data_IF_450965767241
#
_entry.id   IF_450965767241
#
_cell.length_a   1.000
_cell.length_b   1.000
_cell.length_c   1.000
_cell.angle_alpha   90.00
_cell.angle_beta   90.00
_cell.angle_gamma   90.00
#
_symmetry.space_group_name_H-M   'P 1'
#
loop_
_entity.id
_entity.type
_entity.pdbx_description
1 polymer ?
#
# COMPACT_ATOMS: atom_id res chain seq x y z
N UNK A 1 18.21 2.52 -36.25
CA UNK A 1 17.78 3.61 -35.08
C UNK A 1 16.29 3.30 -34.70
N UNK A 2 16.03 1.71 -34.28
CA UNK A 2 14.11 2.00 -34.12
C UNK A 2 14.17 2.34 -32.79
N UNK A 3 13.08 3.40 -32.48
CA UNK A 3 12.03 4.30 -31.41
C UNK A 3 11.75 3.15 -30.37
N UNK A 4 12.24 2.68 -29.67
CA UNK A 4 11.74 1.82 -28.42
C UNK A 4 10.60 2.87 -28.19
N UNK A 5 9.53 2.88 -28.09
CA UNK A 5 8.28 3.21 -27.22
C UNK A 5 8.53 2.46 -26.48
N UNK A 6 8.42 3.33 -25.14
CA UNK A 6 8.35 2.53 -23.50
C UNK A 6 7.01 3.04 -23.52
N UNK A 7 5.85 1.97 -23.29
CA UNK A 7 4.49 2.26 -23.03
C UNK A 7 4.90 1.36 -21.73
N UNK A 8 5.04 2.81 -20.79
CA UNK A 8 4.41 2.63 -19.38
C UNK A 8 2.90 2.29 -19.52
N UNK A 9 2.67 0.96 -19.07
CA UNK A 9 1.84 0.29 -18.70
C UNK A 9 1.58 1.06 -17.25
N UNK A 10 0.78 2.72 -17.41
CA UNK A 10 -0.09 2.78 -16.70
C UNK A 10 -1.46 1.77 -16.53
N UNK A 11 -0.80 0.89 -15.72
CA UNK A 11 -2.40 0.10 -15.22
C UNK A 11 -2.99 1.21 -14.48
N UNK A 12 -4.08 2.37 -15.20
CA UNK A 12 -4.66 3.22 -14.80
C UNK A 12 -6.00 1.89 -14.28
N UNK A 13 -6.41 1.83 -13.33
CA UNK A 13 -7.60 1.08 -12.66
C UNK A 13 -8.64 1.55 -13.49
N UNK A 14 -8.86 0.86 -14.53
CA UNK A 14 -10.24 1.33 -15.23
C UNK A 14 -11.33 0.96 -14.54
N UNK A 15 -12.04 1.56 -13.64
CA UNK A 15 -13.35 1.46 -13.17
C UNK A 15 -14.26 0.88 -14.24
N UNK A 16 -14.20 -0.07 -14.20
CA UNK A 16 -15.64 -1.36 -14.47
C UNK A 16 -16.87 -1.20 -14.03
N UNK A 17 -17.25 0.37 -14.28
CA UNK A 17 -18.95 0.79 -13.60
C UNK A 17 -18.97 -0.13 -14.73
N UNK A 18 -20.05 -1.10 -13.94
CA UNK A 18 -21.12 -2.20 -14.82
C UNK A 18 -22.42 -1.32 -14.67
N UNK A 19 -22.62 -0.31 -15.65
CA UNK A 19 -24.07 0.40 -15.93
C UNK A 19 -24.75 -0.91 -16.56
N UNK A 20 -25.53 -1.04 -15.26
CA UNK A 20 -27.11 -1.70 -15.64
C UNK A 20 -27.72 -0.33 -16.86
N UNK A 21 -28.38 -0.95 -17.69
CA UNK A 21 -29.08 0.17 -18.79
C UNK A 21 -30.14 0.09 -18.03
N UNK A 22 -30.10 1.58 -17.16
CA UNK A 22 -31.95 2.17 -16.59
C UNK A 22 -32.28 2.99 -17.67
N UNK A 23 -33.41 3.06 -18.20
CA UNK A 23 -34.07 4.12 -19.17
C UNK A 23 -33.84 5.96 -18.59
N UNK A 24 -33.98 5.84 -19.65
CA UNK A 24 -33.68 8.03 -19.77
C UNK A 24 -34.84 8.35 -19.10
N UNK A 25 -35.14 8.66 -17.81
CA UNK A 25 -35.67 10.08 -17.36
C UNK A 25 -35.80 9.74 -16.06
N UNK A 26 -35.31 10.88 -15.25
CA UNK A 26 -35.48 11.83 -14.59
C UNK A 26 -34.47 12.87 -13.43
N UNK A 27 -34.39 14.10 -13.97
CA UNK A 27 -33.46 14.66 -12.73
C UNK A 27 -33.58 14.81 -11.27
N UNK A 28 -32.93 13.76 -10.82
CA UNK A 28 -32.71 13.78 -9.31
C UNK A 28 -31.44 13.89 -8.79
N UNK A 29 -30.83 14.16 -7.56
CA UNK A 29 -29.38 14.55 -7.54
C UNK A 29 -29.11 12.91 -7.21
N UNK A 30 -28.47 12.32 -7.64
CA UNK A 30 -27.63 11.30 -7.72
C UNK A 30 -26.98 10.61 -6.32
N UNK A 31 -28.31 9.84 -5.75
CA UNK A 31 -28.45 9.69 -4.11
C UNK A 31 -27.26 8.22 -3.62
N UNK A 32 -26.14 7.90 -4.56
CA UNK A 32 -24.78 6.64 -4.26
C UNK A 32 -23.62 8.00 -4.24
N UNK A 33 -23.08 9.61 -4.53
CA UNK A 33 -22.36 10.42 -3.92
C UNK A 33 -22.09 11.34 -2.42
N UNK A 34 -23.52 10.99 -1.29
CA UNK A 34 -23.52 11.49 -0.52
C UNK A 34 -23.51 10.81 0.61
N UNK A 35 -23.15 9.84 1.16
CA UNK A 35 -22.73 9.28 2.22
C UNK A 35 -21.65 8.64 2.56
N UNK A 36 -20.69 8.54 1.76
CA UNK A 36 -19.08 8.21 2.03
C UNK A 36 -18.34 9.90 2.04
N UNK A 37 -18.97 10.55 1.08
CA UNK A 37 -18.33 12.13 1.32
C UNK A 37 -18.34 12.75 2.28
N UNK A 38 -19.72 12.34 3.44
CA UNK A 38 -20.06 13.06 4.35
C UNK A 38 -19.55 12.00 5.34
N UNK A 39 -19.34 10.60 5.51
CA UNK A 39 -17.94 10.22 6.14
C UNK A 39 -16.73 10.47 6.66
N UNK A 40 -16.29 10.58 5.28
CA UNK A 40 -14.74 11.37 5.22
C UNK A 40 -14.90 12.57 5.47
N UNK A 41 -15.59 13.36 4.98
CA UNK A 41 -15.55 14.99 5.69
C UNK A 41 -15.72 15.17 7.60
N UNK A 42 -16.90 14.00 7.55
CA UNK A 42 -16.97 13.63 9.31
C UNK A 42 -15.57 13.80 9.63
N UNK A 43 -14.69 12.64 9.31
CA UNK A 43 -13.59 12.42 9.93
C UNK A 43 -12.27 13.51 9.89
N UNK A 44 -12.07 14.54 9.03
CA UNK A 44 -11.46 15.59 9.14
C UNK A 44 -12.05 16.46 9.98
N UNK A 45 -13.63 16.44 10.45
CA UNK A 45 -13.67 17.41 11.57
C UNK A 45 -14.04 16.81 13.37
N UNK A 46 -14.05 15.63 12.91
CA UNK A 46 -14.00 14.86 14.58
C UNK A 46 -12.69 15.12 15.22
N UNK A 47 -13.07 15.55 17.12
CA UNK A 47 -11.91 15.75 17.39
C UNK A 47 -11.48 13.98 17.51
N UNK A 48 -9.89 13.84 17.42
CA UNK A 48 -9.09 12.98 17.88
C UNK A 48 -9.59 11.71 18.47
N UNK A 49 -10.11 10.55 18.20
CA UNK A 49 -10.30 9.36 19.51
C UNK A 49 -9.65 9.59 20.49
N UNK A 50 -8.21 10.00 20.83
CA UNK A 50 -7.23 10.03 21.55
C UNK A 50 -6.88 11.22 21.99
N UNK A 51 -7.98 12.33 22.24
CA UNK A 51 -7.49 13.92 22.55
C UNK A 51 -7.03 14.45 21.85
N UNK A 52 -7.00 15.94 22.48
CA UNK A 52 -5.98 17.01 21.73
C UNK A 52 -4.22 16.28 21.57
N UNK A 53 -3.66 16.70 22.92
CA UNK A 53 -2.60 16.57 23.07
C UNK A 53 -1.94 14.96 22.49
N UNK A 54 -2.45 13.95 21.93
CA UNK A 54 -1.89 12.51 21.97
C UNK A 54 -0.58 12.38 21.25
N UNK A 55 -0.57 13.12 20.58
CA UNK A 55 0.88 12.96 19.34
C UNK A 55 2.03 13.28 20.36
N UNK A 56 2.19 14.52 21.35
CA UNK A 56 2.66 14.98 21.85
C UNK A 56 3.31 14.22 23.36
N UNK A 57 2.44 13.34 23.99
CA UNK A 57 2.39 12.11 24.61
C UNK A 57 2.68 10.97 24.00
N UNK A 58 2.43 10.53 22.65
CA UNK A 58 2.69 9.66 22.21
C UNK A 58 3.97 8.97 21.66
N UNK A 59 4.06 7.45 21.51
CA UNK A 59 5.60 6.67 21.19
C UNK A 59 6.12 7.05 19.95
N UNK A 60 7.17 7.14 19.35
CA UNK A 60 7.59 7.05 17.68
C UNK A 60 7.37 5.76 17.70
N UNK A 61 7.29 4.97 16.87
CA UNK A 61 7.44 3.31 16.00
C UNK A 61 8.06 4.01 14.84
N UNK A 62 9.54 3.07 14.52
CA UNK A 62 9.78 3.39 13.18
C UNK A 62 10.68 2.12 12.77
N UNK A 63 10.73 1.96 11.37
CA UNK A 63 11.34 1.25 11.09
C UNK A 63 12.42 1.73 10.31
N UNK A 64 13.73 1.33 9.85
CA UNK A 64 14.59 1.47 8.56
C UNK A 64 15.62 0.72 8.28
N UNK A 65 15.59 0.16 7.35
CA UNK A 65 16.52 -0.76 6.92
C UNK A 65 17.68 -0.31 5.70
N UNK A 66 17.84 1.59 5.67
CA UNK A 66 18.44 1.43 4.81
C UNK A 66 18.23 2.52 4.00
N UNK A 67 16.89 1.38 2.98
CA UNK A 67 16.36 1.60 2.06
C UNK A 67 14.68 2.20 1.86
N UNK A 68 14.39 1.55 2.89
CA UNK A 68 12.90 2.36 3.18
C UNK A 68 12.85 2.31 4.47
N UNK A 69 12.14 3.74 5.02
CA UNK A 69 11.44 4.08 6.21
C UNK A 69 10.35 4.22 6.22
N UNK A 70 9.54 4.06 7.26
CA UNK A 70 8.47 3.97 7.92
C UNK A 70 8.30 4.83 9.45
N UNK A 71 7.81 5.55 9.38
CA UNK A 71 7.63 6.37 11.09
C UNK A 71 6.10 6.85 11.52
N UNK A 72 5.98 6.29 12.70
CA UNK A 72 4.10 6.76 12.91
C UNK A 72 3.80 7.02 14.85
N UNK A 73 3.43 8.38 14.99
CA UNK A 73 3.25 8.42 16.26
C UNK A 73 1.97 7.66 17.11
N UNK A 74 2.46 6.77 17.66
CA UNK A 74 1.28 5.77 18.19
C UNK A 74 0.71 6.47 19.97
N UNK A 75 -0.04 5.97 20.23
CA UNK A 75 -0.92 6.70 21.43
C UNK A 75 -0.29 5.94 22.56
N UNK A 76 -0.60 6.77 23.74
CA UNK A 76 -0.01 6.86 25.36
C UNK A 76 -0.85 4.77 25.43
N UNK A 77 -0.10 3.85 26.04
CA UNK A 77 -0.48 2.80 26.03
C UNK A 77 -0.64 1.71 24.97
N UNK A 78 0.09 2.33 23.57
CA UNK A 78 0.30 1.60 22.48
C UNK A 78 1.55 1.27 22.61
N UNK A 79 1.94 -0.55 22.14
CA UNK A 79 2.65 -1.26 22.19
C UNK A 79 3.31 -1.33 20.41
N UNK A 80 4.64 -1.51 19.95
CA UNK A 80 5.09 -1.47 18.65
C UNK A 80 6.33 -2.66 19.12
N UNK A 81 6.34 -3.56 17.63
CA UNK A 81 7.69 -4.01 17.32
C UNK A 81 7.82 -4.26 16.09
N UNK A 82 9.41 -4.34 15.17
CA UNK A 82 9.40 -4.43 14.28
C UNK A 82 9.43 -6.13 13.66
N UNK A 83 8.70 -5.76 12.71
CA UNK A 83 8.04 -7.41 12.19
C UNK A 83 8.65 -7.93 10.88
N UNK A 84 9.77 -9.13 11.22
CA UNK A 84 10.15 -9.69 10.26
C UNK A 84 9.76 -10.70 10.17
N UNK A 85 8.28 -10.47 8.94
CA UNK A 85 7.67 -11.31 8.47
C UNK A 85 8.35 -12.85 7.73
N UNK A 86 7.28 -13.95 7.88
CA UNK A 86 8.48 -15.43 7.31
C UNK A 86 8.41 -14.74 5.77
N UNK A 87 7.36 -14.17 5.34
CA UNK A 87 7.39 -13.99 3.95
C UNK A 87 8.50 -13.20 3.02
N UNK A 88 9.34 -12.65 4.21
CA UNK A 88 10.67 -11.40 3.58
C UNK A 88 9.57 -10.06 3.65
N UNK A 89 8.91 -9.95 3.72
CA UNK A 89 8.27 -8.32 3.99
C UNK A 89 8.59 -7.98 5.64
N UNK A 90 9.01 -6.89 5.69
CA UNK A 90 9.90 -6.35 6.75
C UNK A 90 8.65 -5.28 7.22
N UNK A 91 8.68 -4.75 8.65
CA UNK A 91 7.64 -3.94 9.15
C UNK A 91 7.32 -3.01 10.48
N UNK A 92 6.40 -2.74 10.70
CA UNK A 92 6.10 -2.08 12.13
C UNK A 92 4.87 -3.54 12.18
N UNK A 93 4.35 -4.12 13.39
CA UNK A 93 3.61 -4.66 13.78
C UNK A 93 3.22 -3.95 15.20
N UNK A 94 1.86 -3.17 15.44
CA UNK A 94 1.66 -2.45 16.37
C UNK A 94 0.10 -2.99 16.86
N UNK A 95 -0.24 -2.48 18.13
CA UNK A 95 -1.40 -2.82 19.19
C UNK A 95 -1.87 -1.38 20.14
N UNK A 96 -2.86 -1.91 20.68
CA UNK A 96 -3.26 -1.28 21.84
C UNK A 96 -2.76 -1.89 22.49
N UNK A 97 -2.39 -1.56 23.53
CA UNK A 97 -2.00 -2.54 24.67
C UNK A 97 -2.49 -2.79 25.81
N UNK A 98 -3.95 -2.85 26.04
CA UNK A 98 -4.83 -3.24 26.24
C UNK A 98 -5.71 -4.86 25.91
N UNK A 99 -5.51 -4.38 24.04
CA UNK A 99 -5.82 -5.56 23.39
C UNK A 99 -4.77 -5.96 22.52
N UNK A 100 -3.45 -6.59 23.10
CA UNK A 100 -2.42 -7.66 22.59
C UNK A 100 -3.03 -7.98 21.21
N UNK A 101 -4.17 -9.12 21.45
CA UNK A 101 -4.24 -9.89 20.31
C UNK A 101 -5.23 -9.02 19.26
N UNK A 102 -5.01 -8.00 18.96
CA UNK A 102 -5.63 -7.23 17.91
C UNK A 102 -4.90 -6.12 17.37
N UNK A 103 -3.85 -6.70 16.57
CA UNK A 103 -2.04 -6.27 15.96
C UNK A 103 -3.08 -5.63 14.47
N UNK A 104 -2.09 -4.84 14.08
CA UNK A 104 -2.36 -3.78 12.81
C UNK A 104 -0.45 -4.00 12.40
N UNK A 105 -0.47 -4.32 10.81
CA UNK A 105 0.58 -4.47 10.54
C UNK A 105 0.77 -3.38 9.11
N UNK A 106 1.88 -2.25 9.43
CA UNK A 106 2.40 -1.60 7.88
C UNK A 106 3.60 -2.17 7.72
N UNK A 107 3.38 -1.87 6.26
CA UNK A 107 4.38 -3.08 5.35
C UNK A 107 4.94 -1.62 3.91
N UNK A 108 5.96 -2.02 3.67
CA UNK A 108 6.49 -1.54 2.21
C UNK A 108 6.01 -2.49 1.10
N UNK A 109 5.87 -2.10 0.16
CA UNK A 109 5.95 -2.91 -0.93
C UNK A 109 6.59 -2.07 -2.30
N UNK A 110 8.26 -1.91 -2.33
CA UNK A 110 8.60 -1.67 -3.30
C UNK A 110 8.35 -1.66 -4.86
N UNK A 111 7.51 -2.73 -5.01
CA UNK A 111 7.46 -3.33 -6.31
C UNK A 111 6.05 -3.23 -6.78
N UNK A 112 5.29 -2.15 -5.51
CA UNK A 112 3.88 -1.85 -5.53
C UNK A 112 3.20 -2.79 -5.19
N UNK A 113 1.80 -2.84 -4.58
CA UNK A 113 0.75 -3.84 -3.67
C UNK A 113 -0.07 -3.82 -4.45
N UNK A 114 -0.69 -4.81 -5.46
CA UNK A 114 -2.43 -5.37 -5.94
C UNK A 114 -3.16 -6.10 -5.17
N UNK A 115 -4.31 -5.45 -5.08
CA UNK A 115 -5.40 -6.48 -4.32
C UNK A 115 -6.28 -6.73 -5.30
N UNK A 116 -6.76 -7.87 -5.70
CA UNK A 116 -8.14 -8.38 -6.43
C UNK A 116 -9.08 -9.45 -5.90
N UNK A 117 -9.93 -9.14 -6.29
CA UNK A 117 -10.61 -10.01 -5.21
C UNK A 117 -12.67 -9.91 -5.73
N UNK A 118 -12.80 -10.80 -6.15
CA UNK A 118 -14.71 -11.01 -6.13
C UNK A 118 -15.30 -10.44 -5.01
N UNK A 119 -16.22 -9.62 -4.39
CA UNK A 119 -16.90 -8.60 -3.65
C UNK A 119 -16.16 -7.95 -2.68
N UNK A 120 -15.05 -7.52 -3.35
CA UNK A 120 -14.17 -6.37 -2.61
C UNK A 120 -14.47 -5.19 -2.99
N UNK A 121 -14.69 -4.07 -1.80
CA UNK A 121 -15.14 -2.57 -2.83
C UNK A 121 -13.64 -2.08 -1.95
N UNK A 122 -13.24 -0.93 -2.92
CA UNK A 122 -12.69 -0.40 -2.49
C UNK A 122 -12.89 1.23 -2.49
N UNK A 123 -12.39 2.01 -1.98
CA UNK A 123 -13.01 3.72 -1.57
C UNK A 123 -11.64 4.21 -1.37
N UNK A 124 -12.25 5.63 -1.73
CA UNK A 124 -10.82 6.27 -1.70
C UNK A 124 -10.94 7.32 -0.02
N UNK A 125 -9.86 6.86 0.67
CA UNK A 125 -9.95 8.18 1.88
C UNK A 125 -9.04 9.27 2.06
N UNK A 126 -9.07 10.44 2.54
CA UNK A 126 -8.34 11.13 2.50
C UNK A 126 -8.31 12.06 4.08
N UNK A 127 -6.75 11.87 4.55
CA UNK A 127 -6.52 11.80 6.07
C UNK A 127 -6.53 14.00 6.19
N UNK A 128 -6.05 14.06 7.17
CA UNK A 128 -6.53 15.34 7.92
C UNK A 128 -5.06 16.09 7.41
N UNK A 129 -3.85 15.17 7.08
CA UNK A 129 -2.32 15.68 6.30
C UNK A 129 -3.14 16.28 4.58
N UNK A 130 -4.05 15.89 4.47
CA UNK A 130 -4.34 15.35 2.96
C UNK A 130 -3.81 14.33 2.01
N UNK A 131 -3.07 13.56 3.17
CA UNK A 131 -2.27 12.38 2.25
C UNK A 131 -3.95 11.26 2.15
N UNK A 132 -3.84 10.69 0.45
CA UNK A 132 -4.83 9.99 0.22
C UNK A 132 -4.31 8.01 0.68
N UNK A 133 -4.92 7.68 0.67
CA UNK A 133 -5.51 5.86 0.90
C UNK A 133 -6.47 5.21 -0.05
N UNK A 134 -6.08 4.53 -0.29
CA UNK A 134 -7.14 3.19 -0.66
C UNK A 134 -7.37 2.04 0.25
N UNK A 135 -8.66 2.18 0.68
CA UNK A 135 -9.81 1.16 1.86
C UNK A 135 -9.95 0.36 0.78
N UNK A 136 -9.76 -1.30 1.06
CA UNK A 136 -10.14 -2.12 0.84
C UNK A 136 -11.46 -2.85 1.83
N UNK A 137 -12.81 -3.06 1.61
CA UNK A 137 -13.46 -4.01 2.53
C UNK A 137 -14.15 -4.93 1.73
N UNK A 138 -14.96 -6.07 2.36
CA UNK A 138 -16.20 -7.45 1.82
C UNK A 138 -16.68 -7.41 2.76
N UNK A 139 -18.05 -6.55 2.69
CA UNK A 139 -18.98 -5.91 3.31
C UNK A 139 -18.77 -5.09 4.49
N UNK A 140 -18.96 -5.92 5.58
CA UNK A 140 -18.73 -5.13 7.08
C UNK A 140 -16.93 -5.36 7.72
N UNK A 141 -16.18 -6.18 6.65
CA UNK A 141 -14.77 -6.44 6.89
C UNK A 141 -14.04 -5.53 6.50
N UNK A 142 -13.44 -4.91 7.27
CA UNK A 142 -12.20 -4.24 6.99
C UNK A 142 -10.99 -5.05 6.58
N UNK A 143 -10.10 -5.10 5.20
CA UNK A 143 -9.18 -5.98 4.74
C UNK A 143 -8.12 -5.50 5.16
N UNK A 144 -7.83 -4.33 4.30
CA UNK A 144 -6.46 -3.21 4.33
C UNK A 144 -7.02 -1.83 3.98
N UNK A 145 -5.69 -1.44 4.28
CA UNK A 145 -5.36 0.34 3.72
C UNK A 145 -4.03 -0.25 2.96
N UNK A 146 -4.36 1.15 1.65
CA UNK A 146 -3.20 1.40 0.33
C UNK A 146 -2.90 2.63 0.53
N UNK A 147 -1.62 2.72 0.98
CA UNK A 147 -0.79 3.88 0.26
C UNK A 147 -0.20 3.89 -0.59
N UNK A 148 -0.28 5.02 -2.12
CA UNK A 148 0.89 5.19 -2.95
C UNK A 148 2.28 6.44 -2.30
N UNK A 149 3.25 5.80 -2.36
CA UNK A 149 4.50 6.36 -1.90
C UNK A 149 5.36 6.35 -2.93
N UNK A 150 6.49 6.73 -2.47
CA UNK A 150 7.90 6.01 -2.52
C UNK A 150 8.65 5.48 -1.81
N UNK A 151 9.56 4.67 -2.12
CA UNK A 151 9.46 3.92 -3.69
C UNK A 151 8.36 2.49 -4.10
N UNK A 152 7.40 2.50 -3.60
CA UNK A 152 5.82 1.85 -4.10
C UNK A 152 4.97 2.55 -3.19
N UNK A 153 4.63 0.96 -2.94
CA UNK A 153 3.15 1.15 -2.00
C UNK A 153 3.69 0.66 -0.60
N UNK A 154 2.78 1.35 0.74
CA UNK A 154 2.86 0.82 1.86
C UNK A 154 1.06 0.43 2.19
N UNK A 155 1.18 -0.65 2.65
CA UNK A 155 0.06 -1.02 3.22
C UNK A 155 -0.32 -1.00 5.24
N UNK A 156 -1.62 -1.14 5.29
CA UNK A 156 -1.85 -1.36 6.72
C UNK A 156 -3.09 -2.29 6.72
N UNK A 157 -2.66 -3.35 7.40
CA UNK A 157 -4.00 -4.63 7.50
C UNK A 157 -4.03 -4.86 8.86
N UNK A 158 -4.78 -5.67 9.27
CA UNK A 158 -5.08 -6.34 10.88
C UNK A 158 -4.20 -7.65 10.83
N UNK A 159 -3.61 -8.34 11.88
CA UNK A 159 -2.57 -9.16 12.27
C UNK A 159 -3.47 -9.84 13.64
N UNK A 160 -3.28 -11.23 13.21
CA UNK A 160 -3.71 -11.97 14.46
C UNK A 160 -4.83 -12.34 14.77
N UNK A 161 -6.26 -12.99 15.62
CA UNK A 161 -6.92 -13.92 15.66
C UNK A 161 -7.83 -13.73 14.17
N UNK A 162 -9.31 -14.34 14.51
CA UNK A 162 -10.04 -14.30 12.88
C UNK A 162 -10.46 -13.29 12.22
N UNK A 163 -9.64 -13.53 11.32
CA UNK A 163 -10.06 -12.39 10.06
C UNK A 163 -11.62 -12.49 9.95
N UNK A 164 -12.40 -13.13 10.96
CA UNK A 164 -13.54 -12.73 10.48
C UNK A 164 -14.50 -12.34 11.64
N UNK A 165 -13.93 -11.44 12.41
CA UNK A 165 -14.77 -11.10 13.02
C UNK A 165 -14.80 -9.65 13.02
N UNK A 166 -16.31 -8.69 12.91
CA UNK A 166 -16.91 -7.64 12.59
C UNK A 166 -16.27 -6.56 13.68
N UNK A 167 -15.32 -7.09 14.36
CA UNK A 167 -14.56 -6.36 15.60
C UNK A 167 -13.59 -5.46 14.82
N UNK A 168 -12.99 -5.99 14.03
CA UNK A 168 -12.53 -4.96 13.53
C UNK A 168 -12.30 -3.80 12.21
N UNK A 169 -13.56 -3.61 12.31
CA UNK A 169 -14.42 -2.77 11.18
C UNK A 169 -14.40 -1.54 12.05
N UNK A 170 -15.43 -0.82 12.41
CA UNK A 170 -15.69 0.39 12.66
C UNK A 170 -15.02 1.04 13.71
N UNK A 171 -14.94 0.52 15.02
CA UNK A 171 -14.16 0.89 16.00
C UNK A 171 -12.49 0.72 15.89
N UNK A 172 -12.02 0.28 15.21
CA UNK A 172 -10.47 0.61 14.84
C UNK A 172 -9.83 1.36 13.99
N UNK A 173 -10.86 1.30 12.59
CA UNK A 173 -10.54 2.20 11.55
C UNK A 173 -10.27 4.00 11.41
N UNK A 174 -11.38 4.52 12.64
CA UNK A 174 -10.67 5.49 13.35
C UNK A 174 -9.95 6.22 13.80
N UNK A 175 -9.46 5.42 14.73
CA UNK A 175 -8.19 5.29 15.41
C UNK A 175 -7.16 5.14 14.66
N UNK A 176 -6.75 3.53 13.79
CA UNK A 176 -5.78 3.81 12.76
C UNK A 176 -5.83 4.85 11.75
N UNK A 177 -6.80 5.32 10.96
CA UNK A 177 -6.56 6.20 10.15
C UNK A 177 -5.77 7.61 11.19
N UNK A 178 -6.24 7.83 12.07
CA UNK A 178 -6.22 8.93 13.37
C UNK A 178 -4.34 8.33 13.47
N UNK A 179 -3.94 7.34 13.36
CA UNK A 179 -2.36 7.00 13.23
C UNK A 179 -1.96 7.44 12.34
N UNK A 180 -2.38 6.70 11.29
CA UNK A 180 -1.84 6.67 10.16
C UNK A 180 -1.33 8.26 9.68
N UNK A 181 -2.62 8.98 9.95
CA UNK A 181 -2.15 10.65 9.63
C UNK A 181 -0.97 10.86 10.16
N UNK A 182 -0.61 10.32 10.87
CA UNK A 182 0.78 10.98 11.94
C UNK A 182 2.32 10.03 10.34
N UNK A 183 2.31 9.40 9.72
CA UNK A 183 3.15 8.09 8.80
C UNK A 183 3.82 9.12 8.37
N UNK A 184 5.09 8.60 8.29
CA UNK A 184 6.30 9.68 7.41
C UNK A 184 6.50 8.02 6.87
N UNK A 185 6.33 8.49 5.23
CA UNK A 185 6.69 6.74 4.62
C UNK A 185 7.75 7.17 3.77
N UNK A 186 8.84 6.49 3.31
CA UNK A 186 9.30 7.07 2.22
C UNK A 186 10.57 5.99 2.19
N UNK A 187 11.65 6.29 1.55
CA UNK A 187 13.18 5.78 1.08
C UNK A 187 14.08 6.39 0.46
N UNK A 188 15.21 5.49 0.39
CA UNK A 188 15.98 5.87 -1.52
C UNK A 188 15.95 4.29 -2.22
N UNK A 189 15.09 3.72 -1.98
CA UNK A 189 14.92 2.43 -2.62
C UNK A 189 14.67 2.94 -4.22
N UNK A 190 15.67 1.97 -5.11
CA UNK A 190 14.88 2.33 -6.35
C UNK A 190 13.76 1.55 -6.39
N UNK A 191 13.28 2.60 -7.64
CA UNK A 191 11.74 2.21 -8.26
C UNK A 191 11.66 0.72 -8.88
N UNK A 192 10.29 0.23 -9.12
CA UNK A 192 10.57 -0.59 -10.38
C UNK A 192 10.92 -0.40 -11.62
N UNK A 193 10.61 0.20 -12.43
CA UNK A 193 11.00 0.79 -13.56
C UNK A 193 12.41 1.38 -13.43
N UNK A 194 12.63 1.73 -12.79
CA UNK A 194 14.54 2.49 -12.68
C UNK A 194 15.04 0.95 -12.36
N UNK A 195 14.48 -0.04 -12.09
CA UNK A 195 15.01 -1.15 -11.81
C UNK A 195 15.25 -1.88 -12.99
N UNK A 196 13.93 -2.00 -13.85
CA UNK A 196 13.56 -2.49 -15.00
C UNK A 196 14.69 -1.66 -16.48
N UNK A 197 15.07 -0.35 -15.93
CA UNK A 197 15.52 0.19 -16.80
C UNK A 197 17.34 0.05 -16.87
N UNK A 198 18.08 -0.41 -15.85
CA UNK A 198 18.83 -1.26 -15.42
C UNK A 198 19.26 -2.21 -15.96
N UNK A 199 18.35 -3.38 -15.45
CA UNK A 199 17.89 -4.63 -16.09
C UNK A 199 18.46 -4.49 -17.66
N UNK A 200 17.71 -3.80 -18.36
CA UNK A 200 17.51 -3.88 -19.65
C UNK A 200 18.72 -3.24 -20.09
N UNK A 201 19.52 -2.35 -19.83
CA UNK A 201 20.93 -1.86 -19.70
C UNK A 201 21.95 -3.32 -20.24
N UNK A 202 22.45 -4.41 -19.55
CA UNK A 202 22.39 -5.88 -19.28
C UNK A 202 22.05 -7.00 -20.65
N UNK A 203 20.36 -6.79 -20.21
CA UNK A 203 19.57 -7.84 -21.43
C UNK A 203 19.57 -7.05 -23.05
N UNK A 204 20.26 -8.14 -23.43
CA UNK A 204 20.63 -7.35 -24.85
C UNK A 204 19.51 -8.11 -25.97
N UNK A 205 18.49 -8.73 -25.67
CA UNK A 205 17.50 -9.66 -26.06
C UNK A 205 16.18 -9.03 -25.97
N UNK A 206 15.32 -9.49 -27.12
CA UNK A 206 14.00 -8.46 -27.33
C UNK A 206 13.05 -9.28 -25.71
N UNK A 207 12.18 -8.46 -25.74
CA UNK A 207 10.96 -8.68 -24.94
C UNK A 207 10.04 -8.11 -25.24
N UNK A 208 8.78 -8.67 -24.89
CA UNK A 208 7.21 -8.26 -24.30
C UNK A 208 6.82 -7.16 -23.59
N UNK A 209 7.41 -7.64 -22.39
CA UNK A 209 7.28 -7.50 -21.16
C UNK A 209 8.24 -7.36 -20.03
N UNK A 210 7.92 -6.66 -18.86
CA UNK A 210 9.14 -6.87 -17.84
C UNK A 210 8.59 -6.98 -16.32
N UNK A 211 9.43 -7.41 -15.50
CA UNK A 211 8.15 -7.12 -14.32
C UNK A 211 9.15 -7.54 -13.14
N UNK A 212 9.61 -6.58 -12.03
CA UNK A 212 10.04 -6.68 -10.70
C UNK A 212 9.80 -7.23 -10.06
N UNK A 213 10.69 -7.69 -9.15
CA UNK A 213 10.42 -8.43 -7.74
C UNK A 213 11.52 -7.87 -6.85
N UNK A 214 11.09 -7.42 -6.17
CA UNK A 214 12.19 -6.53 -4.69
C UNK A 214 12.50 -7.26 -3.55
N UNK A 215 13.45 -7.79 -2.86
CA UNK A 215 14.03 -8.41 -1.91
C UNK A 215 14.10 -7.21 -0.47
N UNK A 216 13.43 -7.17 0.31
CA UNK A 216 13.47 -6.17 1.37
C UNK A 216 14.72 -5.60 2.14
N UNK A 217 14.97 -7.39 2.01
CA UNK A 217 16.08 -7.55 3.23
C UNK A 217 17.99 -7.18 2.70
N UNK A 218 17.54 -7.23 1.06
CA UNK A 218 18.85 -7.18 0.44
C UNK A 218 19.01 -6.01 -0.11
N UNK A 219 17.73 -5.82 -0.53
CA UNK A 219 17.56 -4.35 -1.26
C UNK A 219 17.72 -4.40 -3.06
N UNK A 220 17.46 -5.92 -3.12
CA UNK A 220 18.03 -6.18 -4.84
C UNK A 220 16.45 -6.50 -5.35
N UNK A 221 16.59 -5.89 -6.65
CA UNK A 221 15.70 -6.06 -7.31
C UNK A 221 16.01 -7.48 -8.02
N UNK A 222 14.94 -7.88 -8.40
CA UNK A 222 15.41 -9.59 -9.24
C UNK A 222 13.89 -8.95 -10.78
N UNK A 223 14.95 -8.74 -11.97
CA UNK A 223 13.46 -8.00 -13.03
C UNK A 223 13.69 -9.63 -14.18
N UNK A 224 12.38 -9.71 -14.61
CA UNK A 224 12.09 -10.69 -15.63
C UNK A 224 11.84 -10.52 -16.78
N UNK A 225 12.26 -10.62 -17.71
CA UNK A 225 12.07 -10.50 -18.92
C UNK A 225 11.20 -11.43 -19.71
N UNK A 226 10.24 -11.12 -20.17
CA UNK A 226 9.17 -12.48 -20.86
C UNK A 226 9.60 -11.85 -22.43
N UNK A 227 9.44 -12.99 -23.28
CA UNK A 227 8.88 -12.81 -24.47
C UNK A 227 7.94 -14.01 -25.20
N UNK A 228 6.48 -13.72 -25.62
CA UNK A 228 5.90 -14.44 -26.01
C UNK A 228 5.21 -15.80 -24.94
N UNK A 229 4.78 -14.86 -23.34
CA UNK A 229 4.31 -15.31 -22.27
C UNK A 229 5.37 -16.22 -21.91
N UNK A 230 6.72 -15.99 -22.18
CA UNK A 230 7.82 -17.42 -21.55
C UNK A 230 8.93 -16.53 -20.93
N UNK A 231 9.78 -16.68 -19.86
CA UNK A 231 10.93 -16.01 -18.92
C UNK A 231 12.13 -15.95 -20.19
N UNK A 232 12.52 -15.41 -20.82
CA UNK A 232 13.30 -15.40 -21.77
C UNK A 232 14.96 -14.95 -20.88
N UNK A 233 14.70 -14.37 -20.20
CA UNK A 233 15.92 -13.83 -19.05
C UNK A 233 15.37 -13.06 -17.49
N UNK A 234 16.65 -13.08 -16.86
CA UNK A 234 16.58 -12.74 -15.50
C UNK A 234 17.88 -11.78 -15.06
N UNK A 235 17.53 -11.21 -14.24
CA UNK A 235 18.75 -10.01 -14.15
C UNK A 235 18.48 -9.64 -12.53
N UNK A 236 19.31 -9.52 -11.98
CA UNK A 236 19.34 -8.87 -10.36
C UNK A 236 19.92 -7.74 -10.46
N UNK A 237 19.11 -6.56 -10.04
CA UNK A 237 19.75 -5.21 -9.85
C UNK A 237 19.97 -4.76 -8.35
N UNK A 238 21.33 -4.22 -7.98
CA UNK A 238 21.81 -4.23 -6.08
C UNK A 238 20.71 -2.90 -6.44
N UNK A 239 20.97 -2.38 -4.59
CA UNK A 239 20.74 -1.16 -4.32
C UNK A 239 21.86 0.07 -4.90
N UNK A 240 23.02 -0.36 -5.48
CA UNK A 240 23.52 0.59 -6.21
C UNK A 240 23.45 0.62 -7.44
N UNK A 241 22.11 0.21 -8.07
CA UNK A 241 22.27 0.10 -9.54
C UNK A 241 23.06 -0.81 -10.77
N UNK A 242 23.98 -1.76 -10.12
CA UNK A 242 24.43 -2.74 -10.52
C UNK A 242 23.83 -3.90 -11.35
N UNK A 243 23.89 -4.19 -12.38
CA UNK A 243 22.68 -4.92 -13.01
C UNK A 243 23.67 -6.54 -13.40
N UNK A 244 22.90 -7.45 -12.82
CA UNK A 244 23.89 -8.85 -13.41
C UNK A 244 23.19 -9.67 -13.66
N UNK A 245 23.35 -10.27 -15.37
CA UNK A 245 21.91 -11.47 -15.52
C UNK A 245 22.22 -12.74 -14.73
N UNK A 246 21.38 -13.34 -13.91
CA UNK A 246 21.07 -14.43 -13.58
C UNK A 246 21.03 -15.75 -14.82
N UNK A 247 22.41 -16.53 -14.59
CA UNK A 247 22.45 -18.05 -15.52
C UNK A 247 21.19 -18.79 -14.70
#
# INVERSE_FOLDING_TARGET
MRKITIMAAFLSLALLAGCGQGSPGADGPDPCGTSEDIRNAALLEAASPFGEDWQEKGTLAEYENGYISMRLTLPEGWDWQTDPAEDGTEGILFWDGEKPDQRFRLSAWPGGFGMCGTGVDFSEVTLASGAKLTEAREGDRWLILIFDGVPGSYTVQPQGGTMNSAVWDVKWRDKILTILDTAELGGDAMTEDEAIAKAAEVFAGDYDAAYGSYDLRSGVWTVRFVEKEQESARVTVDPEGTAEAVS
#
